data_IF_961127796939
#
_entry.id   IF_961127796939
#
_cell.length_a   1.000
_cell.length_b   1.000
_cell.length_c   1.000
_cell.angle_alpha   90.00
_cell.angle_beta   90.00
_cell.angle_gamma   90.00
#
_symmetry.space_group_name_H-M   'P 1'
#
loop_
_entity.id
_entity.type
_entity.pdbx_description
1 polymer ?
#
# COMPACT_ATOMS: atom_id res chain seq x y z
N UNK A 1 6.39 35.74 -0.69
CA UNK A 1 6.02 34.39 -0.05
C UNK A 1 7.17 33.84 0.02
N UNK A 2 7.71 34.25 1.44
CA UNK A 2 9.03 33.33 1.41
C UNK A 2 8.79 31.99 1.35
N UNK A 3 9.80 30.93 -0.20
CA UNK A 3 10.10 29.69 0.26
C UNK A 3 10.09 28.62 1.05
N UNK A 4 9.26 27.74 0.58
CA UNK A 4 10.18 26.29 2.10
C UNK A 4 11.62 26.46 2.36
N UNK A 5 11.98 26.44 3.80
CA UNK A 5 13.20 26.55 4.12
C UNK A 5 13.73 24.60 3.89
N UNK A 6 15.30 25.20 3.95
CA UNK A 6 15.93 24.02 3.34
C UNK A 6 15.77 23.28 4.36
N UNK A 7 15.31 22.91 5.69
CA UNK A 7 14.89 21.69 6.13
C UNK A 7 13.73 20.63 5.72
N UNK A 8 12.68 21.47 4.97
CA UNK A 8 11.20 21.25 4.50
C UNK A 8 11.66 20.53 3.09
N UNK A 9 12.73 21.55 2.53
CA UNK A 9 13.13 20.85 1.43
C UNK A 9 13.48 19.62 1.04
N UNK A 10 14.74 19.70 2.27
CA UNK A 10 15.30 18.23 2.55
C UNK A 10 14.15 17.05 2.72
N UNK A 11 13.23 17.50 4.16
CA UNK A 11 12.27 16.41 4.62
C UNK A 11 11.40 15.65 3.25
N UNK A 12 10.80 16.97 2.18
CA UNK A 12 9.92 16.20 1.33
C UNK A 12 11.29 15.34 -0.26
N UNK A 13 12.69 15.78 0.22
CA UNK A 13 13.37 15.14 -0.70
C UNK A 13 13.58 13.41 -0.06
N UNK A 14 14.16 13.60 0.99
CA UNK A 14 14.84 11.96 1.66
C UNK A 14 13.22 11.19 2.21
N UNK A 15 12.18 11.76 1.16
CA UNK A 15 10.84 10.63 1.90
C UNK A 15 11.11 9.06 1.46
N UNK A 16 11.25 8.35 2.51
CA UNK A 16 10.93 6.99 2.27
C UNK A 16 9.67 6.85 2.51
N UNK A 17 9.91 5.20 1.93
CA UNK A 17 8.50 4.16 2.71
C UNK A 17 9.30 3.24 3.73
N UNK A 18 8.89 2.95 4.53
CA UNK A 18 8.92 1.93 5.39
C UNK A 18 8.79 0.47 5.09
N UNK A 19 9.75 -0.38 4.94
CA UNK A 19 9.53 -1.55 5.03
C UNK A 19 8.55 -2.33 5.69
N UNK A 20 7.41 -2.91 5.45
CA UNK A 20 6.43 -3.14 6.43
C UNK A 20 7.13 -4.56 7.44
N UNK A 21 7.91 -4.92 7.53
CA UNK A 21 9.12 -5.65 8.46
C UNK A 21 9.37 -5.06 9.23
N UNK A 22 9.44 -3.71 8.63
CA UNK A 22 10.32 -2.71 9.80
C UNK A 22 9.15 -1.70 10.81
N UNK A 23 7.78 -2.09 10.94
CA UNK A 23 7.21 -1.18 11.44
C UNK A 23 6.72 -2.01 12.58
N UNK A 24 6.82 -1.67 13.58
CA UNK A 24 6.53 -2.27 14.80
C UNK A 24 5.09 -1.41 15.85
N UNK A 25 4.87 -1.26 16.68
CA UNK A 25 4.27 -0.70 18.00
C UNK A 25 2.96 0.10 17.46
N UNK A 26 1.62 0.70 18.53
CA UNK A 26 1.39 -0.51 19.24
C UNK A 26 0.89 -1.77 18.60
N UNK A 27 1.34 -3.03 19.38
CA UNK A 27 0.95 -4.04 19.08
C UNK A 27 -0.53 -4.03 18.89
N UNK A 28 -1.40 -4.90 17.97
CA UNK A 28 -2.58 -4.99 18.11
C UNK A 28 -3.22 -5.46 19.15
N UNK A 29 -4.29 -5.25 19.02
CA UNK A 29 -5.12 -6.32 20.65
C UNK A 29 -5.34 -7.92 20.20
N UNK A 30 -5.51 -8.22 21.23
CA UNK A 30 -5.92 -10.06 21.07
C UNK A 30 -6.89 -10.42 19.64
N UNK A 31 -7.94 -9.20 19.50
CA UNK A 31 -8.83 -9.60 18.68
C UNK A 31 -8.36 -9.16 17.18
N UNK A 32 -8.00 -8.53 17.01
CA UNK A 32 -7.41 -7.70 15.82
C UNK A 32 -6.06 -8.38 15.42
N UNK A 33 -5.15 -9.03 16.22
CA UNK A 33 -4.51 -9.78 15.46
C UNK A 33 -4.72 -11.42 14.98
N UNK A 34 -5.68 -11.79 15.91
CA UNK A 34 -6.14 -12.84 15.19
C UNK A 34 -7.10 -12.60 13.86
N UNK A 35 -7.95 -11.01 13.77
CA UNK A 35 -8.54 -11.22 12.48
C UNK A 35 -7.39 -10.91 11.17
N UNK A 36 -5.91 -10.09 11.93
CA UNK A 36 -4.91 -10.55 10.66
C UNK A 36 -4.31 -11.52 11.18
N UNK A 37 -4.20 -12.41 11.02
CA UNK A 37 -3.46 -14.08 11.40
C UNK A 37 -4.84 -14.73 10.76
N UNK A 38 -6.00 -15.14 10.76
CA UNK A 38 -7.27 -15.21 9.61
C UNK A 38 -7.44 -14.96 8.64
N UNK A 39 -7.33 -13.28 8.13
CA UNK A 39 -6.39 -13.02 6.44
C UNK A 39 -5.58 -13.45 6.18
N UNK A 40 -4.29 -14.01 7.30
CA UNK A 40 -3.02 -14.74 6.85
C UNK A 40 -3.43 -15.57 6.25
N UNK A 41 -3.77 -16.76 6.80
CA UNK A 41 -4.51 -18.14 6.91
C UNK A 41 -5.61 -18.39 4.88
N UNK A 42 -6.40 -17.69 5.34
CA UNK A 42 -7.15 -17.40 4.04
C UNK A 42 -6.31 -16.85 2.80
N UNK A 43 -5.38 -16.27 2.94
CA UNK A 43 -4.55 -15.90 1.56
C UNK A 43 -3.47 -16.79 1.16
N UNK A 44 -3.02 -17.58 2.50
CA UNK A 44 -1.97 -19.18 2.39
C UNK A 44 -2.81 -20.31 2.07
N UNK A 45 -4.15 -20.53 2.15
CA UNK A 45 -4.82 -21.23 1.60
C UNK A 45 -5.74 -20.93 0.26
N UNK A 46 -5.64 -19.83 -0.30
CA UNK A 46 -5.65 -18.75 -1.50
C UNK A 46 -4.60 -19.75 -2.34
N UNK A 47 -3.51 -19.44 -1.89
CA UNK A 47 -2.39 -19.05 -2.89
C UNK A 47 -1.98 -21.03 -3.41
N UNK A 48 -2.13 -21.92 -2.67
CA UNK A 48 -2.14 -23.21 -3.06
C UNK A 48 -3.34 -23.68 -3.68
N UNK A 49 -4.59 -23.07 -4.05
CA UNK A 49 -5.43 -23.32 -4.64
C UNK A 49 -4.88 -22.66 -6.08
N UNK A 50 -4.28 -21.48 -5.89
CA UNK A 50 -4.20 -20.78 -7.44
C UNK A 50 -3.09 -22.19 -7.75
N UNK A 51 -2.16 -22.40 -6.81
CA UNK A 51 -0.91 -23.35 -7.48
C UNK A 51 -0.61 -24.59 -6.48
N UNK A 52 -1.30 -25.64 -7.31
CA UNK A 52 -1.17 -26.25 -6.06
C UNK A 52 0.26 -27.34 -5.73
N UNK A 53 0.97 -26.66 -6.44
CA UNK A 53 2.47 -27.09 -6.91
C UNK A 53 3.73 -25.49 -5.79
N UNK A 54 2.96 -24.92 -5.83
CA UNK A 54 3.32 -23.73 -5.27
C UNK A 54 4.74 -23.94 -3.71
N UNK A 55 5.83 -23.82 -3.85
CA UNK A 55 6.91 -23.82 -2.85
C UNK A 55 6.22 -23.29 -1.86
N UNK A 56 6.62 -24.04 -0.47
CA UNK A 56 6.14 -23.44 0.93
C UNK A 56 6.28 -21.84 1.58
N UNK A 57 7.48 -21.86 1.16
CA UNK A 57 8.26 -20.52 1.16
C UNK A 57 7.18 -19.09 0.71
N UNK A 58 6.47 -19.49 -0.56
CA UNK A 58 5.62 -18.67 -1.54
C UNK A 58 3.91 -18.74 -0.63
N UNK A 59 3.76 -19.89 0.12
CA UNK A 59 2.49 -20.07 0.78
C UNK A 59 2.58 -18.96 2.43
N UNK A 60 3.73 -19.35 3.11
CA UNK A 60 4.33 -18.65 4.18
C UNK A 60 4.07 -17.53 3.73
N UNK A 61 4.81 -17.01 3.14
CA UNK A 61 5.07 -15.41 2.29
C UNK A 61 3.37 -15.08 2.40
N UNK A 62 2.32 -15.60 1.72
CA UNK A 62 0.39 -15.29 1.68
C UNK A 62 0.75 -15.02 3.19
N UNK A 63 0.59 -16.40 4.46
CA UNK A 63 0.28 -16.45 5.30
C UNK A 63 0.69 -15.22 6.43
N UNK A 64 2.33 -14.61 6.59
CA UNK A 64 2.85 -13.42 7.36
C UNK A 64 2.00 -12.31 6.31
N UNK A 65 1.44 -12.37 5.39
CA UNK A 65 1.60 -11.23 4.47
C UNK A 65 0.85 -9.92 5.04
N UNK A 66 -0.18 -10.01 6.19
CA UNK A 66 -0.81 -8.99 6.82
C UNK A 66 -0.11 -8.78 8.39
N UNK A 67 0.84 -9.34 9.06
CA UNK A 67 0.74 -9.67 10.30
C UNK A 67 2.05 -8.97 10.81
N UNK A 68 3.03 -8.24 9.23
CA UNK A 68 4.32 -7.25 9.77
C UNK A 68 3.49 -6.24 10.10
N UNK A 69 2.80 -5.38 10.22
CA UNK A 69 2.90 -4.13 10.96
C UNK A 69 1.18 -4.77 11.45
N UNK A 70 1.05 -4.04 12.40
CA UNK A 70 -0.26 -3.56 13.54
C UNK A 70 -1.24 -3.25 12.68
N UNK A 71 -1.25 -2.15 11.73
CA UNK A 71 -2.23 -1.59 10.99
C UNK A 71 -1.69 -2.38 9.35
N UNK A 72 -3.20 -2.27 9.17
CA UNK A 72 -3.67 -2.50 7.40
C UNK A 72 -4.85 -2.09 6.49
N UNK A 73 -4.58 -0.81 6.02
CA UNK A 73 -5.63 0.01 5.78
C UNK A 73 -6.09 -0.88 4.00
N UNK A 74 -7.18 -1.81 3.58
CA UNK A 74 -7.29 -2.08 2.54
C UNK A 74 -8.27 -0.54 1.91
N UNK A 75 -7.37 0.19 0.83
CA UNK A 75 -8.08 0.92 -0.02
C UNK A 75 -8.83 0.86 -1.06
N UNK A 76 -9.95 0.91 -1.31
CA UNK A 76 -11.03 0.41 -2.35
C UNK A 76 -11.21 1.63 -3.05
N UNK A 77 -11.19 0.85 -4.50
CA UNK A 77 -11.91 2.24 -5.67
C UNK A 77 -13.32 1.32 -5.89
N UNK A 78 -14.04 2.32 -6.09
CA UNK A 78 -15.75 2.22 -6.21
C UNK A 78 -15.95 2.61 -7.56
N UNK A 79 -15.74 2.16 -8.88
CA UNK A 79 -15.66 2.50 -9.96
C UNK A 79 -16.95 2.29 -10.39
N UNK A 80 -17.67 3.42 -10.52
CA UNK A 80 -19.27 3.86 -11.57
C UNK A 80 -18.95 3.93 -13.02
N UNK A 81 -19.81 2.75 -13.75
CA UNK A 81 -19.62 2.59 -15.07
C UNK A 81 -20.35 3.78 -15.98
N UNK A 82 -19.91 4.55 -16.95
CA UNK A 82 -20.80 5.30 -17.22
C UNK A 82 -21.04 6.65 -16.88
N UNK A 83 -20.76 7.12 -15.96
CA UNK A 83 -19.93 8.21 -15.12
C UNK A 83 -19.69 9.38 -15.57
N UNK A 84 -19.84 10.76 -15.76
CA UNK A 84 -18.95 11.95 -16.26
C UNK A 84 -17.78 11.93 -16.09
N UNK A 85 -17.03 11.34 -15.35
CA UNK A 85 -16.10 11.37 -14.59
C UNK A 85 -15.42 9.78 -14.99
N UNK A 86 -14.92 9.77 -15.61
CA UNK A 86 -13.95 8.44 -16.04
C UNK A 86 -13.36 7.55 -15.06
N UNK A 87 -13.48 6.32 -15.49
CA UNK A 87 -13.14 5.36 -14.51
C UNK A 87 -11.41 5.36 -14.57
N UNK A 88 -10.70 6.05 -15.16
CA UNK A 88 -9.12 6.08 -14.71
C UNK A 88 -8.94 6.65 -14.07
N UNK A 89 -9.38 8.35 -13.93
CA UNK A 89 -9.59 9.15 -12.86
C UNK A 89 -10.40 8.77 -11.68
N UNK A 90 -11.07 7.79 -11.43
CA UNK A 90 -11.87 7.17 -10.36
C UNK A 90 -10.64 6.13 -9.67
N UNK A 91 -10.26 5.71 -10.20
CA UNK A 91 -8.51 4.76 -10.00
C UNK A 91 -7.64 5.74 -9.48
N UNK A 92 -7.41 7.18 -10.17
CA UNK A 92 -6.18 7.57 -9.63
C UNK A 92 -6.60 8.29 -8.44
N UNK A 93 -7.90 8.70 -8.57
CA UNK A 93 -8.25 9.35 -7.15
C UNK A 93 -8.03 7.99 -5.72
N UNK A 94 -8.47 7.19 -5.87
CA UNK A 94 -8.04 5.85 -5.02
C UNK A 94 -6.68 6.01 -4.97
N UNK A 95 -5.79 6.15 -5.72
CA UNK A 95 -4.25 6.02 -5.92
C UNK A 95 -3.61 7.40 -5.34
N UNK A 96 -4.40 8.62 -5.37
CA UNK A 96 -4.17 9.58 -4.40
C UNK A 96 -4.66 9.33 -2.78
N UNK A 97 -5.51 8.99 -2.55
CA UNK A 97 -5.88 8.75 -1.29
C UNK A 97 -4.63 7.94 -0.39
N UNK A 98 -3.96 6.69 -1.25
CA UNK A 98 -2.94 5.82 -0.72
C UNK A 98 -1.74 6.54 -0.74
N UNK A 99 -1.67 7.52 -1.41
CA UNK A 99 -0.67 8.44 -1.67
C UNK A 99 -0.44 9.13 -0.16
N UNK A 100 -1.78 10.01 -0.25
CA UNK A 100 -1.88 10.70 1.14
C UNK A 100 -2.08 9.67 2.47
N UNK A 101 -2.51 8.75 2.59
CA UNK A 101 -2.18 7.67 4.15
C UNK A 101 -0.54 7.75 4.32
N UNK A 102 0.40 7.75 3.10
CA UNK A 102 1.78 7.43 3.39
C UNK A 102 1.70 8.97 3.66
N UNK A 103 1.64 10.45 3.11
CA UNK A 103 2.24 11.27 4.00
C UNK A 103 1.84 11.74 5.26
N UNK A 104 0.40 11.14 5.60
CA UNK A 104 -0.11 11.51 6.95
C UNK A 104 0.73 10.75 7.97
N UNK A 105 0.74 8.93 7.67
CA UNK A 105 1.67 8.59 8.50
C UNK A 105 3.02 9.19 8.84
N UNK A 106 3.67 9.34 8.20
CA UNK A 106 4.88 9.87 7.86
C UNK A 106 4.91 11.25 9.06
N UNK A 107 3.76 12.27 8.74
CA UNK A 107 3.64 13.70 9.38
C UNK A 107 3.43 12.94 10.78
N UNK A 108 2.77 12.59 11.07
CA UNK A 108 2.19 11.43 12.28
C UNK A 108 3.21 11.02 13.22
N UNK A 109 4.56 10.62 12.89
CA UNK A 109 5.45 10.02 13.17
C UNK A 109 5.66 8.73 12.74
N UNK A 110 4.82 7.90 12.38
CA UNK A 110 4.57 6.94 11.63
C UNK A 110 5.18 6.64 10.45
N UNK A 111 5.87 5.21 10.67
CA UNK A 111 6.25 4.38 8.95
C UNK A 111 5.27 4.21 8.11
N UNK A 112 4.77 4.09 7.04
CA UNK A 112 4.01 3.21 6.22
C UNK A 112 4.37 2.36 4.77
N UNK A 113 4.00 1.64 4.47
CA UNK A 113 4.12 0.91 2.90
C UNK A 113 3.18 0.39 2.44
N UNK A 114 2.96 0.97 0.82
CA UNK A 114 2.29 0.76 0.27
C UNK A 114 1.96 -1.09 -0.80
N UNK A 115 1.43 -1.78 -1.01
CA UNK A 115 1.59 -2.84 -1.32
C UNK A 115 0.34 -4.15 -1.64
N UNK A 116 0.47 -4.05 -3.09
CA UNK A 116 -0.67 -4.79 -3.67
C UNK A 116 -0.37 -6.50 -3.87
N UNK A 117 0.73 -6.59 -4.49
CA UNK A 117 0.62 -8.14 -4.81
C UNK A 117 -0.15 -8.72 -5.67
N UNK A 118 -0.51 -10.40 -6.16
CA UNK A 118 -1.59 -10.93 -6.48
C UNK A 118 -2.70 -11.06 -6.11
N UNK A 119 -2.80 -10.79 -4.75
CA UNK A 119 -4.06 -10.44 -3.46
C UNK A 119 -4.69 -9.68 -3.75
N UNK A 120 -4.74 -8.51 -4.65
CA UNK A 120 -5.19 -7.15 -4.99
C UNK A 120 -6.17 -7.33 -6.08
N UNK A 121 -5.30 -8.51 -6.87
CA UNK A 121 -5.96 -8.67 -7.88
C UNK A 121 -7.07 -10.14 -8.41
N UNK A 122 -6.89 -11.29 -7.24
CA UNK A 122 -7.58 -11.92 -7.03
C UNK A 122 -8.88 -12.06 -6.66
N UNK A 123 -9.83 -12.12 -7.60
CA UNK A 123 -11.41 -11.83 -7.16
C UNK A 123 -11.95 -12.80 -5.87
N UNK A 124 -11.44 -14.15 -6.21
CA UNK A 124 -12.28 -14.43 -5.05
C UNK A 124 -10.86 -14.38 -3.75
N UNK A 125 -10.37 -13.89 -3.55
CA UNK A 125 -10.13 -12.99 -2.64
C UNK A 125 -10.33 -12.02 -1.77
N UNK A 126 -10.48 -10.78 -2.96
CA UNK A 126 -11.21 -9.58 -2.80
C UNK A 126 -12.98 -10.07 -2.09
N UNK A 127 -13.41 -10.94 -3.30
CA UNK A 127 -14.77 -11.29 -2.62
C UNK A 127 -14.77 -11.67 -1.22
N UNK A 128 -13.78 -12.34 -0.68
CA UNK A 128 -13.93 -12.48 0.84
C UNK A 128 -13.58 -11.49 1.83
N UNK A 129 -12.88 -10.60 1.11
CA UNK A 129 -12.81 -9.31 1.95
C UNK A 129 -13.92 -8.35 1.64
N UNK A 130 -15.27 -8.66 1.19
CA UNK A 130 -16.22 -8.09 0.75
C UNK A 130 -16.53 -7.19 -0.64
N UNK A 131 -15.44 -7.56 -0.88
CA UNK A 131 -15.54 -6.23 -2.22
C UNK A 131 -16.31 -6.89 -3.33
N UNK A 132 -17.21 -5.89 -4.26
CA UNK A 132 -17.90 -6.01 -5.15
C UNK A 132 -17.62 -6.06 -6.51
N UNK A 133 -18.74 -6.54 -7.51
CA UNK A 133 -17.99 -6.31 -8.57
C UNK A 133 -17.06 -5.34 -9.45
N UNK A 134 -17.74 -3.83 -9.02
CA UNK A 134 -16.73 -2.45 -9.69
C UNK A 134 -16.35 -2.03 -8.21
N UNK A 135 -15.52 -3.17 -7.89
CA UNK A 135 -14.42 -2.44 -6.31
C UNK A 135 -13.25 -2.67 -7.27
N UNK A 136 -12.25 -1.72 -6.97
CA UNK A 136 -10.75 -2.71 -7.20
C UNK A 136 -9.97 -2.57 -5.95
N UNK A 137 -9.40 -3.00 -5.18
CA UNK A 137 -8.22 -2.58 -4.61
C UNK A 137 -7.43 -1.35 -5.15
N UNK A 138 -7.36 -0.49 -4.75
CA UNK A 138 -6.10 0.03 -5.21
C UNK A 138 -4.79 -0.19 -4.15
N UNK A 139 -4.72 -0.49 -2.52
CA UNK A 139 -3.68 -1.39 -2.48
C UNK A 139 -3.94 -1.75 -0.37
N UNK A 140 -3.07 -2.28 -0.16
CA UNK A 140 -2.76 -2.20 0.92
C UNK A 140 -1.80 -1.14 1.80
N UNK A 141 -2.57 -0.43 2.96
CA UNK A 141 -1.11 0.28 3.38
C UNK A 141 -0.71 -0.06 5.17
N UNK A 142 0.14 -0.41 5.04
CA UNK A 142 0.65 -0.77 6.32
C UNK A 142 1.51 0.32 6.99
N UNK A 143 0.48 -0.03 8.24
CA UNK A 143 1.25 1.49 9.01
C UNK A 143 1.74 1.07 10.14
N UNK A 144 2.54 1.44 10.76
CA UNK A 144 3.30 1.43 12.68
C UNK A 144 4.64 2.18 13.08
N UNK A 145 4.90 1.53 13.60
CA UNK A 145 6.39 2.71 14.21
C UNK A 145 7.56 1.92 13.81
N UNK A 146 8.39 3.03 12.90
CA UNK A 146 9.49 2.22 12.59
C UNK A 146 10.47 2.29 13.73
N UNK A 147 11.14 0.80 13.27
CA UNK A 147 12.07 0.20 13.87
C UNK A 147 13.92 0.82 13.42
N UNK A 148 13.54 1.17 12.18
CA UNK A 148 14.92 1.14 11.49
C UNK A 148 14.47 2.56 10.57
N UNK A 149 15.64 3.06 10.35
CA UNK A 149 15.81 4.56 9.31
C UNK A 149 16.07 3.30 7.85
N UNK A 150 14.33 3.33 6.48
CA UNK A 150 14.84 2.79 5.31
C UNK A 150 16.26 3.03 4.92
N UNK A 151 16.88 2.26 3.94
CA UNK A 151 17.80 2.80 2.86
C UNK A 151 17.17 3.64 2.13
N UNK A 152 17.78 4.84 1.25
CA UNK A 152 17.78 5.52 0.37
C UNK A 152 17.45 4.68 -0.75
N UNK A 153 16.34 4.98 -1.52
CA UNK A 153 16.44 3.96 -3.01
C UNK A 153 16.99 5.43 -4.30
N UNK A 154 17.62 5.09 -4.91
CA UNK A 154 18.16 5.99 -6.35
C UNK A 154 16.55 6.21 -7.10
N UNK A 155 16.46 7.76 -6.97
CA UNK A 155 15.37 8.59 -7.83
C UNK A 155 15.50 8.70 -9.16
N UNK A 156 15.21 8.00 -10.08
CA UNK A 156 15.14 9.36 -11.35
C UNK A 156 15.25 10.14 -11.86
N UNK A 157 16.18 10.95 -12.31
CA UNK A 157 16.22 12.53 -12.76
C UNK A 157 15.27 12.92 -13.28
N UNK A 158 14.91 13.39 -12.99
CA UNK A 158 13.32 13.92 -13.21
C UNK A 158 13.39 15.20 -14.44
N UNK A 159 14.72 15.74 -14.88
CA UNK A 159 15.67 16.51 -16.02
C UNK A 159 15.16 15.05 -17.28
N UNK A 160 15.64 13.88 -16.98
CA UNK A 160 15.72 13.04 -17.89
C UNK A 160 14.46 12.52 -18.35
N UNK A 161 13.32 12.56 -17.43
CA UNK A 161 11.27 12.07 -17.52
C UNK A 161 10.73 13.52 -17.88
N UNK A 162 11.12 14.92 -18.15
CA UNK A 162 10.21 15.85 -18.15
C UNK A 162 11.11 16.77 -19.26
N UNK A 163 9.95 17.27 -19.82
CA UNK A 163 10.17 18.63 -21.03
C UNK A 163 9.52 19.33 -21.14
N UNK A 164 9.88 20.70 -21.30
CA UNK A 164 9.33 21.82 -21.31
C UNK A 164 8.20 22.29 -22.88
N UNK A 165 6.96 22.01 -22.19
CA UNK A 165 6.21 22.37 -23.58
C UNK A 165 6.42 23.74 -24.70
N UNK A 166 6.86 23.73 -25.84
CA UNK A 166 6.92 24.75 -26.66
C UNK A 166 5.63 24.83 -27.69
N UNK A 167 5.16 25.61 -28.50
CA UNK A 167 4.01 25.96 -29.31
C UNK A 167 5.07 25.81 -30.12
N UNK A 168 4.65 25.67 -31.42
CA UNK A 168 5.28 25.37 -32.75
C UNK A 168 4.86 26.98 -33.48
#
# INVERSE_FOLDING_TARGET
>A
MPGPDQPTLRALAERRSVPSRLLAEPAPDEAHLAELLQLGEALAARARERDPQAAEAVVDKARRRFSFAPLVVAVVARLTPDHKVPECEQRMTAGCVCFALLQAARGAGYGAQWLTGWSAYDRPFLARLGLGEHEELAGFIHIGTPTDTPDERERPDAAALTRAWTPD
#
